data_IF_220805000280
#
_entry.id   IF_220805000280
#
_cell.length_a   1.000
_cell.length_b   1.000
_cell.length_c   1.000
_cell.angle_alpha   90.00
_cell.angle_beta   90.00
_cell.angle_gamma   90.00
#
_symmetry.space_group_name_H-M   'P 1'
#
loop_
_entity.id
_entity.type
_entity.pdbx_description
1 polymer ?
#
# COMPACT_ATOMS: atom_id res chain seq x y z
N UNK A 1 4.31 24.01 -20.65
CA UNK A 1 4.66 22.56 -20.93
C UNK A 1 3.13 22.35 -21.18
N UNK A 2 3.67 20.61 -22.22
CA UNK A 2 2.35 20.40 -22.94
C UNK A 2 2.25 18.94 -22.87
N UNK A 3 1.16 18.05 -22.33
CA UNK A 3 1.10 16.76 -22.55
C UNK A 3 0.73 16.44 -23.65
N UNK A 4 1.33 15.50 -24.65
CA UNK A 4 1.09 14.82 -26.19
C UNK A 4 0.14 13.77 -25.87
N UNK A 5 -1.01 13.83 -26.86
CA UNK A 5 -1.69 12.31 -26.73
C UNK A 5 -1.83 11.91 -28.41
N UNK A 6 -1.66 10.72 -28.71
CA UNK A 6 -1.61 10.01 -29.96
C UNK A 6 -2.82 8.86 -30.42
N UNK A 7 -3.36 9.37 -30.83
CA UNK A 7 -4.22 8.33 -31.53
C UNK A 7 -4.03 7.83 -32.93
N UNK A 8 -4.93 6.19 -33.11
CA UNK A 8 -5.42 5.55 -33.85
C UNK A 8 -6.37 6.15 -34.56
N UNK A 9 -6.21 6.09 -36.52
CA UNK A 9 -7.38 6.62 -36.97
C UNK A 9 -8.75 5.59 -37.15
N UNK A 10 -8.91 4.23 -36.10
CA UNK A 10 -9.99 3.20 -36.37
C UNK A 10 -10.96 3.86 -35.31
N UNK A 11 -10.19 4.33 -33.95
CA UNK A 11 -11.51 4.51 -33.46
C UNK A 11 -11.27 5.72 -31.98
N UNK A 12 -11.79 6.69 -32.41
CA UNK A 12 -11.29 8.37 -31.62
C UNK A 12 -11.40 8.59 -30.38
N UNK A 13 -10.91 7.00 -29.65
CA UNK A 13 -11.00 6.86 -28.18
C UNK A 13 -9.78 5.74 -27.72
N UNK A 14 -9.02 5.33 -29.36
CA UNK A 14 -7.65 4.76 -29.25
C UNK A 14 -6.69 5.59 -28.69
N UNK A 15 -6.45 6.38 -28.10
CA UNK A 15 -4.79 6.89 -27.69
C UNK A 15 -4.18 5.73 -27.19
N UNK A 16 -2.56 5.67 -28.21
CA UNK A 16 -1.46 4.53 -27.90
C UNK A 16 -0.54 4.89 -27.28
N UNK A 17 -0.48 6.50 -27.48
CA UNK A 17 0.60 6.65 -25.90
C UNK A 17 0.44 8.34 -25.85
N UNK A 18 0.52 7.60 -24.28
CA UNK A 18 0.22 9.74 -23.49
C UNK A 18 1.59 9.97 -23.39
N UNK A 19 2.62 10.90 -23.26
CA UNK A 19 3.60 11.93 -22.59
C UNK A 19 3.47 12.91 -22.62
N UNK A 20 4.24 13.43 -21.77
CA UNK A 20 4.73 14.90 -21.17
C UNK A 20 5.78 15.01 -21.89
N UNK A 21 6.45 16.65 -22.47
CA UNK A 21 7.13 16.99 -22.61
C UNK A 21 7.23 18.72 -22.51
N UNK A 22 8.69 19.25 -22.28
CA UNK A 22 9.07 20.38 -21.92
C UNK A 22 8.61 21.27 -23.52
N UNK A 23 8.88 21.05 -24.32
CA UNK A 23 8.88 21.27 -25.79
C UNK A 23 8.72 19.84 -26.53
N UNK A 24 7.07 20.18 -27.02
CA UNK A 24 6.58 18.85 -28.33
C UNK A 24 7.04 18.70 -29.74
N UNK A 25 7.56 20.16 -30.35
CA UNK A 25 7.79 19.94 -31.16
C UNK A 25 9.72 19.25 -31.53
N UNK A 26 10.36 18.95 -30.24
CA UNK A 26 11.01 18.14 -30.17
C UNK A 26 10.76 17.10 -29.65
N UNK A 27 10.32 16.62 -28.87
CA UNK A 27 9.84 15.23 -28.51
C UNK A 27 9.27 14.76 -29.94
N UNK A 28 7.74 15.26 -30.57
CA UNK A 28 7.84 14.64 -31.59
C UNK A 28 8.67 14.32 -32.70
N UNK A 29 9.71 14.93 -32.99
CA UNK A 29 10.89 14.87 -33.53
C UNK A 29 11.35 13.91 -33.21
N UNK A 30 11.80 13.83 -32.33
CA UNK A 30 12.64 12.50 -31.57
C UNK A 30 12.06 11.02 -31.93
N UNK A 31 10.76 10.91 -32.06
CA UNK A 31 9.87 10.05 -32.75
C UNK A 31 10.75 8.99 -33.92
N UNK A 32 10.52 10.48 -34.88
CA UNK A 32 10.45 10.12 -36.40
C UNK A 32 11.66 10.17 -37.00
N UNK A 33 12.72 10.60 -36.16
CA UNK A 33 14.15 10.19 -36.39
C UNK A 33 14.65 9.38 -36.64
N UNK A 34 15.35 8.72 -37.38
CA UNK A 34 16.06 7.68 -37.29
C UNK A 34 17.44 7.87 -36.94
N UNK A 35 17.08 6.60 -35.76
CA UNK A 35 18.45 6.51 -34.70
C UNK A 35 18.76 5.07 -35.01
N UNK A 36 20.55 4.40 -34.80
CA UNK A 36 20.79 3.38 -35.15
C UNK A 36 20.50 2.41 -33.64
N UNK A 37 19.78 3.09 -33.21
CA UNK A 37 19.07 2.22 -31.70
C UNK A 37 17.69 2.32 -31.55
N UNK A 38 16.99 2.66 -32.95
CA UNK A 38 15.53 2.22 -32.73
C UNK A 38 14.47 0.92 -32.19
N UNK A 39 14.53 1.02 -30.98
CA UNK A 39 13.94 -0.48 -30.42
C UNK A 39 12.72 -1.02 -30.91
N UNK A 40 12.14 -1.84 -31.29
CA UNK A 40 10.86 -2.44 -32.20
C UNK A 40 9.85 -1.82 -31.53
N UNK A 41 9.52 -1.71 -30.67
CA UNK A 41 8.58 -0.92 -29.84
C UNK A 41 8.29 0.46 -30.54
N UNK A 42 9.27 1.29 -30.61
CA UNK A 42 9.05 2.57 -31.14
C UNK A 42 8.86 2.48 -32.27
N UNK A 43 9.80 1.73 -33.06
CA UNK A 43 9.38 1.64 -34.92
C UNK A 43 7.69 1.29 -34.90
N UNK A 44 7.56 -0.02 -34.42
CA UNK A 44 6.02 -0.40 -33.94
C UNK A 44 4.74 0.97 -34.03
N UNK A 45 5.12 1.53 -32.82
CA UNK A 45 4.38 2.42 -32.11
C UNK A 45 4.22 3.47 -33.15
N UNK A 46 5.88 4.31 -34.22
CA UNK A 46 5.22 5.35 -35.11
C UNK A 46 4.81 4.86 -36.31
N UNK A 47 4.59 3.68 -36.31
CA UNK A 47 4.19 3.13 -37.76
C UNK A 47 2.27 3.11 -37.37
N UNK A 48 1.42 3.14 -36.23
CA UNK A 48 0.61 3.08 -35.90
C UNK A 48 -0.33 4.57 -35.65
N UNK A 49 1.09 5.47 -35.63
CA UNK A 49 0.30 6.92 -35.59
C UNK A 49 -0.71 7.42 -36.86
N UNK A 50 -1.31 7.70 -36.18
CA UNK A 50 -2.35 8.59 -37.16
C UNK A 50 -2.60 10.03 -36.87
N UNK A 51 -2.76 10.59 -35.82
CA UNK A 51 -2.76 11.97 -35.35
C UNK A 51 -2.04 12.46 -34.07
N UNK A 52 -1.99 13.62 -34.37
CA UNK A 52 -1.23 13.88 -32.59
C UNK A 52 -2.24 14.74 -32.06
N UNK A 53 -2.60 14.69 -30.51
CA UNK A 53 -3.33 15.78 -29.86
C UNK A 53 -2.83 16.23 -29.17
N UNK A 54 -2.81 17.38 -28.51
CA UNK A 54 -2.01 18.17 -27.30
C UNK A 54 -2.78 19.03 -26.64
N UNK A 55 -2.15 18.65 -25.15
CA UNK A 55 -3.17 20.00 -23.98
C UNK A 55 -1.87 20.74 -23.32
N UNK A 56 -1.92 22.13 -23.82
CA UNK A 56 -0.76 22.78 -23.12
C UNK A 56 -1.39 23.34 -21.41
N UNK A 57 -0.11 23.02 -20.48
CA UNK A 57 -0.53 23.44 -18.94
C UNK A 57 0.74 24.54 -18.89
N UNK A 58 0.37 24.87 -17.56
CA UNK A 58 1.09 26.25 -17.44
C UNK A 58 2.65 25.37 -16.38
N UNK A 59 2.37 24.28 -15.68
CA UNK A 59 3.23 24.12 -14.86
C UNK A 59 4.06 22.36 -15.49
N UNK A 60 4.65 22.52 -15.14
CA UNK A 60 5.29 20.90 -15.23
C UNK A 60 4.42 19.79 -14.45
N UNK A 61 4.69 19.94 -13.06
CA UNK A 61 3.57 19.32 -11.92
C UNK A 61 2.09 19.06 -12.60
N UNK A 62 1.28 20.06 -13.35
CA UNK A 62 -0.27 19.84 -13.78
C UNK A 62 0.25 18.88 -15.01
N UNK A 63 1.22 18.86 -16.25
CA UNK A 63 1.63 18.06 -17.19
C UNK A 63 1.79 17.03 -16.77
N UNK A 64 2.14 16.26 -15.74
CA UNK A 64 2.53 15.12 -14.72
C UNK A 64 1.69 14.46 -14.43
N UNK A 65 0.64 15.39 -13.60
CA UNK A 65 -0.79 14.90 -13.45
C UNK A 65 -1.72 15.03 -14.31
N UNK A 66 -1.86 15.36 -15.13
CA UNK A 66 -2.40 15.39 -16.51
C UNK A 66 -2.29 14.30 -17.25
N UNK A 67 -1.09 13.62 -17.63
CA UNK A 67 -0.38 12.66 -18.04
C UNK A 67 -0.91 11.47 -17.30
N UNK A 68 -0.71 11.48 -15.97
CA UNK A 68 -1.08 10.49 -14.90
C UNK A 68 -2.79 9.79 -14.58
N UNK A 69 -3.54 10.82 -14.98
CA UNK A 69 -4.68 10.76 -15.56
C UNK A 69 -5.30 9.83 -16.69
N UNK A 70 -4.83 10.58 -17.76
CA UNK A 70 -5.18 10.51 -19.17
C UNK A 70 -4.45 8.88 -19.61
N UNK A 71 -3.32 8.69 -18.86
CA UNK A 71 -2.83 7.37 -18.71
C UNK A 71 -3.60 6.24 -18.34
N UNK A 72 -4.78 6.66 -17.12
CA UNK A 72 -5.22 6.03 -15.87
C UNK A 72 -6.86 5.66 -17.11
N UNK A 73 -6.92 6.61 -17.67
CA UNK A 73 -8.68 6.45 -18.12
C UNK A 73 -8.48 5.95 -19.51
N UNK A 74 -7.58 5.96 -20.89
CA UNK A 74 -7.52 5.52 -21.80
C UNK A 74 -6.31 4.29 -22.01
N UNK A 75 -5.59 3.66 -20.98
CA UNK A 75 -4.70 2.72 -20.86
C UNK A 75 -3.71 2.41 -21.94
N UNK A 76 -3.09 3.20 -22.48
CA UNK A 76 -2.34 3.16 -23.94
C UNK A 76 -1.56 2.29 -24.06
N UNK A 77 -1.65 1.56 -25.09
CA UNK A 77 -1.09 0.56 -25.71
C UNK A 77 0.56 0.53 -25.48
N UNK A 78 1.00 1.25 -25.91
CA UNK A 78 2.72 1.80 -25.75
C UNK A 78 3.03 2.47 -24.33
N UNK A 79 1.97 2.47 -23.63
CA UNK A 79 2.67 3.31 -22.17
C UNK A 79 3.03 1.97 -21.32
N UNK A 80 4.18 2.27 -20.12
CA UNK A 80 4.30 1.16 -18.96
C UNK A 80 3.35 1.52 -18.52
N UNK A 81 2.72 0.41 -17.79
CA UNK A 81 1.40 -0.06 -16.80
C UNK A 81 1.81 -1.15 -15.98
N UNK A 82 0.95 -1.11 -14.41
CA UNK A 82 0.71 -1.29 -13.28
C UNK A 82 -0.06 -2.75 -14.20
N UNK A 83 0.02 -3.49 -13.70
CA UNK A 83 -0.78 -4.96 -14.15
C UNK A 83 -1.91 -5.17 -13.03
N UNK A 84 -1.59 -4.54 -12.09
CA UNK A 84 -2.56 -5.03 -10.39
C UNK A 84 -2.50 -3.44 -10.11
N UNK A 85 -4.25 -2.79 -9.95
CA UNK A 85 -4.44 -1.81 -8.93
C UNK A 85 -4.58 -2.51 -7.35
N UNK A 86 -3.75 -2.68 -6.72
CA UNK A 86 -4.24 -3.42 -5.53
C UNK A 86 -4.63 -2.09 -4.27
N UNK A 87 -5.57 -2.55 -4.01
CA UNK A 87 -6.57 -1.15 -2.85
C UNK A 87 -6.24 -2.48 -1.35
N UNK A 88 -4.94 -1.52 -0.85
CA UNK A 88 -4.97 -1.95 0.83
C UNK A 88 -5.75 -2.16 1.61
N UNK A 89 -5.52 -2.96 2.83
CA UNK A 89 -6.64 -2.33 3.90
C UNK A 89 -6.54 -1.66 5.11
N UNK A 90 -6.75 -1.06 6.09
CA UNK A 90 -6.31 -0.43 6.77
C UNK A 90 -7.09 -0.23 7.80
N UNK A 91 -6.72 -0.43 9.07
CA UNK A 91 -7.59 -0.42 10.52
C UNK A 91 -7.70 1.24 11.01
N UNK A 92 -9.32 1.17 10.55
CA UNK A 92 -9.87 2.40 11.18
C UNK A 92 -10.37 2.61 12.76
N UNK A 93 -9.72 3.47 13.39
CA UNK A 93 -10.20 3.81 14.56
C UNK A 93 -10.78 5.45 14.70
N UNK A 94 -12.25 5.08 14.71
CA UNK A 94 -13.29 6.39 14.69
C UNK A 94 -13.40 7.10 16.12
N UNK A 95 -12.00 7.55 16.22
CA UNK A 95 -11.65 8.80 17.68
C UNK A 95 -12.95 9.61 17.65
N UNK A 96 -13.49 10.28 16.49
CA UNK A 96 -14.35 11.43 16.57
C UNK A 96 -15.81 10.93 17.17
N UNK A 97 -15.80 9.67 17.47
CA UNK A 97 -17.24 9.15 18.25
C UNK A 97 -17.23 9.16 19.84
N UNK A 98 -18.11 9.52 20.20
CA UNK A 98 -18.30 9.68 21.30
C UNK A 98 -17.63 8.27 22.23
N UNK A 99 -18.20 6.83 21.30
CA UNK A 99 -17.19 5.33 21.74
C UNK A 99 -17.33 5.25 20.80
N UNK A 100 -15.73 5.71 20.32
CA UNK A 100 -15.08 4.77 18.83
C UNK A 100 -14.95 3.48 18.69
N UNK A 101 -15.06 3.33 17.58
CA UNK A 101 -14.76 1.59 17.37
C UNK A 101 -13.43 1.33 16.69
N UNK A 102 -13.09 0.13 16.28
CA UNK A 102 -11.81 -0.58 15.49
C UNK A 102 -12.58 -1.25 14.26
N UNK A 103 -11.98 -0.34 12.93
CA UNK A 103 -13.05 -1.10 11.91
C UNK A 103 -12.07 -1.56 10.94
N UNK A 104 -12.66 -2.29 9.85
CA UNK A 104 -11.77 -2.45 8.81
C UNK A 104 -11.99 -1.45 7.73
N UNK A 105 -10.89 -1.10 6.91
CA UNK A 105 -11.64 0.60 5.82
C UNK A 105 -10.29 -0.05 4.74
N UNK A 106 -10.93 0.28 3.48
CA UNK A 106 -9.79 -0.09 1.84
C UNK A 106 -9.44 1.71 1.58
N UNK A 107 -10.27 2.47 2.29
CA UNK A 107 -10.14 3.56 1.95
C UNK A 107 -9.93 4.57 2.87
N UNK A 108 -9.48 5.78 3.17
CA UNK A 108 -9.01 6.92 4.26
C UNK A 108 -9.68 8.10 3.76
N UNK A 109 -10.76 8.09 4.74
CA UNK A 109 -11.27 9.25 4.48
C UNK A 109 -10.87 10.64 5.36
N UNK A 110 -11.26 11.79 4.88
CA UNK A 110 -10.98 12.87 5.65
C UNK A 110 -11.96 12.99 6.46
N UNK A 111 -12.29 11.96 7.70
CA UNK A 111 -13.31 12.78 9.27
C UNK A 111 -12.05 12.41 9.98
N UNK A 112 -12.58 12.77 11.23
CA UNK A 112 -11.43 12.68 12.41
C UNK A 112 -10.93 11.05 12.34
N UNK A 113 -10.97 9.93 11.99
CA UNK A 113 -10.71 8.73 12.06
C UNK A 113 -9.15 8.61 12.10
N UNK A 114 -8.54 8.08 13.22
CA UNK A 114 -6.95 7.34 13.10
C UNK A 114 -6.85 6.44 11.85
N UNK A 115 -5.71 6.15 10.96
CA UNK A 115 -6.08 5.18 9.92
C UNK A 115 -4.04 4.42 10.31
N UNK A 116 -4.79 2.91 10.25
CA UNK A 116 -2.96 2.52 10.86
C UNK A 116 -2.90 1.52 9.43
N UNK A 117 -2.12 1.27 9.11
CA UNK A 117 -1.43 0.37 7.59
C UNK A 117 -0.65 1.49 6.69
N UNK A 118 -0.72 1.08 5.14
CA UNK A 118 -1.57 0.07 4.73
C UNK A 118 -1.08 -1.52 4.83
N UNK A 119 -1.65 -2.64 5.23
CA UNK A 119 -1.48 -3.65 5.25
C UNK A 119 -1.62 -4.54 4.30
N UNK A 120 -1.03 -5.62 3.95
CA UNK A 120 -0.79 -6.54 3.08
C UNK A 120 -1.97 -7.22 2.71
N UNK A 121 -2.57 -7.87 3.69
CA UNK A 121 -3.07 -8.83 4.26
C UNK A 121 -4.38 -8.60 4.45
N UNK A 122 -5.52 -8.64 3.78
CA UNK A 122 -7.41 -8.55 4.48
C UNK A 122 -7.71 -9.11 5.27
N UNK A 123 -7.02 -10.46 5.47
CA UNK A 123 -7.17 -11.79 6.98
C UNK A 123 -6.19 -11.32 8.31
N UNK A 124 -5.51 -11.49 7.77
CA UNK A 124 -4.66 -10.90 9.02
C UNK A 124 -5.14 -8.98 9.62
N UNK A 125 -5.61 -8.64 8.71
CA UNK A 125 -6.29 -7.28 9.69
C UNK A 125 -7.46 -7.03 10.00
N UNK A 126 -8.33 -7.99 9.84
CA UNK A 126 -9.61 -8.68 10.38
C UNK A 126 -9.39 -9.14 11.57
N UNK A 127 -8.36 -10.46 11.53
CA UNK A 127 -7.96 -11.01 12.74
C UNK A 127 -7.12 -10.50 13.41
N UNK A 128 -6.41 -9.32 13.72
CA UNK A 128 -6.07 -8.19 14.51
C UNK A 128 -6.96 -7.38 14.97
N UNK A 129 -8.29 -7.09 14.09
CA UNK A 129 -9.30 -6.12 14.77
C UNK A 129 -10.35 -7.05 15.59
N UNK A 130 -10.67 -8.46 15.52
CA UNK A 130 -11.11 -9.32 16.52
C UNK A 130 -10.63 -9.53 17.78
N UNK A 131 -9.28 -9.35 17.89
CA UNK A 131 -7.86 -9.85 18.68
C UNK A 131 -8.47 -8.58 19.45
N UNK A 132 -8.04 -7.16 18.76
CA UNK A 132 -8.15 -5.84 19.70
C UNK A 132 -9.68 -5.41 20.39
N UNK A 133 -10.72 -6.15 19.72
CA UNK A 133 -12.01 -6.33 19.93
C UNK A 133 -12.49 -6.87 21.38
N UNK A 134 -11.92 -8.13 21.31
CA UNK A 134 -11.52 -8.91 22.41
C UNK A 134 -10.89 -8.50 23.58
N UNK A 135 -9.35 -7.82 23.55
CA UNK A 135 -8.72 -7.70 24.59
C UNK A 135 -9.55 -6.86 25.36
N UNK A 136 -10.13 -5.45 24.67
CA UNK A 136 -10.24 -3.96 25.51
C UNK A 136 -12.06 -3.85 25.08
N UNK A 137 -12.37 -5.41 24.69
CA UNK A 137 -13.37 -4.91 24.93
C UNK A 137 -14.66 -4.13 24.55
N UNK A 138 -14.36 -3.73 23.11
CA UNK A 138 -14.87 -2.71 22.30
C UNK A 138 -16.01 -3.27 21.74
N UNK A 139 -16.95 -1.69 21.54
CA UNK A 139 -18.09 -2.13 20.98
C UNK A 139 -17.71 -2.35 19.14
N UNK A 140 -18.64 -3.51 18.52
CA UNK A 140 -18.20 -3.19 17.08
C UNK A 140 -20.26 -2.97 16.27
N UNK A 141 -20.83 -2.53 16.84
CA UNK A 141 -22.09 -2.69 16.84
C UNK A 141 -22.10 -1.28 16.22
N UNK A 142 -23.16 -0.86 14.99
CA UNK A 142 -23.68 0.19 14.44
C UNK A 142 -24.64 1.25 14.90
N UNK A 143 -25.32 0.90 16.32
CA UNK A 143 -25.64 2.22 16.55
C UNK A 143 -25.32 3.79 17.32
N UNK A 144 -25.90 4.34 17.20
CA UNK A 144 -25.23 5.95 17.42
C UNK A 144 -25.24 6.77 18.50
N UNK A 145 -24.10 6.23 18.98
CA UNK A 145 -23.92 6.69 20.28
C UNK A 145 -24.24 8.01 20.52
N UNK A 146 -24.24 8.89 21.78
CA UNK A 146 -25.40 8.84 22.99
C UNK A 146 -26.85 8.59 22.49
N UNK A 147 -27.55 8.75 21.32
CA UNK A 147 -28.48 8.94 20.58
C UNK A 147 -29.82 8.02 20.76
N UNK A 148 -28.64 6.62 20.62
CA UNK A 148 -29.46 5.30 20.91
C UNK A 148 -28.96 4.49 21.99
N UNK A 149 -28.63 5.36 23.39
CA UNK A 149 -28.72 4.68 24.40
C UNK A 149 -29.62 4.09 25.22
N UNK A 150 -29.69 2.84 25.69
CA UNK A 150 -31.13 2.38 26.38
C UNK A 150 -32.26 2.37 25.93
N UNK A 151 -32.90 2.13 24.11
CA UNK A 151 -33.54 2.05 23.71
C UNK A 151 -33.87 0.54 23.24
N UNK A 152 -32.62 -0.33 23.31
CA UNK A 152 -32.70 -1.96 23.04
C UNK A 152 -31.87 -2.68 24.44
N UNK A 153 -32.02 -3.67 24.36
CA UNK A 153 -31.70 -4.92 25.36
C UNK A 153 -29.90 -4.87 24.73
N UNK A 154 -29.15 -5.11 25.86
CA UNK A 154 -27.47 -5.83 25.51
C UNK A 154 -27.31 -6.49 24.93
N UNK A 155 -26.68 -6.68 23.12
CA UNK A 155 -26.41 -7.69 22.36
C UNK A 155 -25.62 -8.68 23.13
N UNK A 156 -25.47 -10.12 22.56
CA UNK A 156 -24.90 -11.26 22.81
C UNK A 156 -23.38 -10.64 23.64
N UNK A 157 -22.94 -9.92 22.51
CA UNK A 157 -21.61 -9.26 22.72
C UNK A 157 -21.04 -8.67 24.51
N UNK A 158 -22.34 -8.65 24.81
CA UNK A 158 -22.52 -7.69 26.65
C UNK A 158 -22.65 -8.89 27.07
N UNK A 159 -22.87 -10.20 26.69
CA UNK A 159 -23.30 -11.25 27.81
C UNK A 159 -22.75 -12.44 27.70
N UNK A 160 -21.36 -12.03 26.50
CA UNK A 160 -20.38 -13.05 26.58
C UNK A 160 -19.03 -12.23 26.58
N UNK A 161 -19.13 -11.34 27.66
CA UNK A 161 -17.90 -10.12 27.93
C UNK A 161 -16.97 -9.97 26.47
N UNK A 162 -17.50 -9.78 25.34
CA UNK A 162 -16.83 -8.70 24.41
C UNK A 162 -17.14 -7.50 24.14
N UNK A 163 -18.13 -7.09 24.86
CA UNK A 163 -18.74 -5.37 25.40
C UNK A 163 -18.98 -5.21 26.06
N UNK A 164 -18.26 -3.62 26.73
CA UNK A 164 -19.02 -3.30 27.92
C UNK A 164 -20.40 -2.85 27.65
N UNK A 165 -20.74 -2.87 26.94
CA UNK A 165 -22.41 -2.03 26.62
C UNK A 165 -22.42 -0.68 26.65
N UNK A 166 -21.54 0.50 26.22
CA UNK A 166 -21.46 1.92 26.19
C UNK A 166 -23.16 1.92 25.66
N UNK A 167 -23.71 1.46 25.06
CA UNK A 167 -25.30 1.61 24.46
C UNK A 167 -26.71 1.43 25.85
N UNK A 168 -25.98 0.87 26.84
CA UNK A 168 -26.62 1.03 28.42
C UNK A 168 -25.85 1.87 28.91
N UNK A 169 -25.07 2.64 28.96
CA UNK A 169 -24.51 3.31 29.79
C UNK A 169 -23.78 2.97 31.16
N UNK A 170 -23.45 1.92 30.90
CA UNK A 170 -22.67 0.41 31.99
C UNK A 170 -21.30 0.71 31.97
N UNK A 171 -20.69 1.83 30.83
CA UNK A 171 -19.49 2.06 30.77
C UNK A 171 -19.25 3.83 30.83
N UNK A 172 -18.59 4.13 31.67
CA UNK A 172 -18.58 5.94 30.98
C UNK A 172 -17.47 5.99 30.01
N UNK A 173 -17.86 7.90 29.38
CA UNK A 173 -17.08 7.77 28.52
C UNK A 173 -15.98 8.15 28.27
N UNK A 174 -15.60 8.40 29.46
CA UNK A 174 -14.13 8.13 30.00
C UNK A 174 -13.06 6.92 30.29
N UNK A 175 -13.85 6.62 30.99
CA UNK A 175 -13.21 4.64 30.75
C UNK A 175 -13.03 3.88 29.53
N UNK A 176 -14.26 4.21 28.69
CA UNK A 176 -14.42 3.80 27.42
C UNK A 176 -13.18 4.15 26.55
N UNK A 177 -12.56 5.38 26.84
CA UNK A 177 -11.81 6.07 25.89
C UNK A 177 -10.41 5.32 26.12
N UNK A 178 -10.03 5.80 27.47
CA UNK A 178 -8.81 4.72 28.06
C UNK A 178 -8.63 3.39 27.61
N UNK A 179 -9.76 2.63 26.98
CA UNK A 179 -9.26 1.25 26.67
C UNK A 179 -9.07 1.48 25.24
N UNK A 180 -9.79 2.53 24.47
CA UNK A 180 -9.50 2.94 22.96
C UNK A 180 -7.96 3.74 23.12
N UNK A 181 -7.66 4.20 24.12
CA UNK A 181 -6.07 4.57 24.08
C UNK A 181 -5.39 3.63 23.85
N UNK A 182 -5.38 2.78 24.90
CA UNK A 182 -4.15 1.64 24.55
C UNK A 182 -4.56 0.12 23.40
N UNK A 183 -5.92 0.24 23.07
CA UNK A 183 -5.75 -0.17 21.64
C UNK A 183 -5.49 0.22 20.71
N UNK A 184 -5.02 1.95 20.76
CA UNK A 184 -4.40 2.99 19.93
C UNK A 184 -2.85 2.06 20.15
N UNK A 185 -2.20 2.21 21.00
CA UNK A 185 -1.42 2.01 21.82
C UNK A 185 -0.78 0.70 21.19
N UNK A 186 -1.39 -0.32 21.37
CA UNK A 186 -1.50 -1.39 20.57
C UNK A 186 -0.81 -1.47 19.47
N UNK A 187 -2.34 -0.96 18.35
CA UNK A 187 -1.91 -0.78 17.09
C UNK A 187 -0.50 0.18 16.88
N UNK A 188 0.26 1.03 17.27
CA UNK A 188 1.45 1.54 17.53
C UNK A 188 2.66 0.87 17.90
N UNK A 189 2.50 -0.93 18.01
CA UNK A 189 2.99 -1.45 18.63
C UNK A 189 3.60 -1.65 19.82
N UNK A 190 3.25 -0.82 21.15
CA UNK A 190 3.62 -1.15 22.09
C UNK A 190 2.87 -2.01 22.85
N UNK A 191 3.56 -2.98 22.63
CA UNK A 191 2.47 -4.41 23.40
C UNK A 191 2.74 -4.95 24.62
N UNK A 192 4.09 -4.27 25.76
CA UNK A 192 4.30 -4.45 26.95
C UNK A 192 3.30 -4.67 27.78
N UNK A 193 2.38 -3.69 27.81
CA UNK A 193 1.45 -2.98 28.75
C UNK A 193 0.33 -4.72 28.99
N UNK A 194 -0.10 -4.76 27.69
CA UNK A 194 -1.28 -5.88 27.82
C UNK A 194 -0.51 -6.98 27.68
N UNK A 195 0.59 -7.18 27.43
CA UNK A 195 1.10 -8.71 27.71
C UNK A 195 1.18 -9.27 29.43
N UNK A 196 1.67 -8.19 29.91
CA UNK A 196 2.09 -7.64 31.35
C UNK A 196 0.69 -8.17 32.09
N UNK A 197 -0.08 -7.35 31.76
CA UNK A 197 -1.57 -7.65 32.34
C UNK A 197 -2.34 -8.94 32.03
N UNK A 198 -2.05 -9.33 30.55
CA UNK A 198 -2.44 -10.93 30.61
C UNK A 198 -1.92 -11.90 31.31
N UNK A 199 -0.75 -11.68 31.76
CA UNK A 199 0.23 -12.70 32.43
C UNK A 199 -0.18 -12.61 33.72
N UNK A 200 -0.78 -11.25 34.06
CA UNK A 200 -0.86 -11.07 35.63
C UNK A 200 -2.69 -11.57 36.26
N UNK A 201 -3.42 -11.83 35.16
CA UNK A 201 -4.71 -12.50 35.06
C UNK A 201 -4.87 -13.71 34.83
N UNK A 202 -3.93 -14.77 33.95
CA UNK A 202 -3.60 -15.73 33.78
C UNK A 202 -3.22 -16.69 35.35
N UNK A 203 -2.45 -15.69 36.11
CA UNK A 203 -1.88 -16.47 37.45
C UNK A 203 -2.90 -16.45 38.10
N UNK A 204 -3.43 -15.28 37.93
CA UNK A 204 -4.47 -15.05 39.27
C UNK A 204 -5.91 -15.63 39.29
N UNK A 205 -5.65 -16.20 37.67
CA UNK A 205 -7.07 -17.17 37.34
C UNK A 205 -6.95 -18.46 37.35
N UNK A 206 -5.53 -19.16 37.26
CA UNK A 206 -4.51 -20.21 37.87
C UNK A 206 -4.46 -20.22 39.40
N UNK A 207 -4.56 -19.00 40.57
CA UNK A 207 -4.51 -19.35 41.66
C UNK A 207 -6.03 -19.47 42.13
N UNK A 208 -6.83 -18.94 41.64
CA UNK A 208 -8.13 -18.90 42.08
C UNK A 208 -8.84 -20.36 41.25
N UNK A 209 -8.17 -21.33 40.88
CA UNK A 209 -8.36 -22.52 40.42
C UNK A 209 -9.37 -22.38 38.91
N UNK A 210 -9.57 -21.29 38.34
CA UNK A 210 -10.16 -20.62 37.06
C UNK A 210 -9.52 -20.94 35.90
N UNK A 211 -9.61 -22.48 35.71
CA UNK A 211 -8.61 -23.24 34.62
C UNK A 211 -9.35 -22.83 33.24
N UNK A 212 -10.67 -22.40 33.27
CA UNK A 212 -10.50 -22.40 31.51
C UNK A 212 -10.30 -20.39 30.84
N UNK A 213 -10.53 -19.91 32.58
CA UNK A 213 -10.18 -18.44 32.09
C UNK A 213 -8.66 -18.49 32.20
N UNK A 214 -7.41 -19.18 32.30
CA UNK A 214 -6.36 -19.09 32.33
C UNK A 214 -6.54 -19.62 30.98
N UNK A 215 -6.64 -20.46 30.66
CA UNK A 215 -6.79 -21.10 29.37
C UNK A 215 -7.06 -20.29 28.32
N UNK A 216 -8.02 -18.99 28.40
CA UNK A 216 -7.98 -18.24 27.64
C UNK A 216 -7.18 -17.08 27.47
N UNK A 217 -6.66 -16.68 28.41
CA UNK A 217 -5.53 -15.71 28.98
C UNK A 217 -4.62 -15.86 28.69
N UNK A 218 -3.95 -17.36 28.22
CA UNK A 218 -2.88 -17.63 27.42
C UNK A 218 -3.14 -17.98 26.27
N UNK A 219 -4.15 -18.30 25.68
CA UNK A 219 -4.42 -18.05 24.15
C UNK A 219 -4.13 -16.78 23.17
N UNK A 220 -4.93 -15.27 24.40
CA UNK A 220 -4.74 -13.94 24.14
C UNK A 220 -3.30 -13.65 23.85
N UNK A 221 -2.62 -14.57 25.35
CA UNK A 221 -1.42 -13.63 25.34
C UNK A 221 0.06 -14.51 24.19
N UNK A 222 -0.62 -15.63 23.54
CA UNK A 222 0.01 -16.48 22.36
C UNK A 222 -0.15 -15.62 20.79
N UNK A 223 -1.60 -15.44 20.94
CA UNK A 223 -2.04 -14.10 20.02
C UNK A 223 -0.84 -13.00 19.87
N UNK A 224 -1.33 -12.17 20.88
CA UNK A 224 -0.38 -11.12 21.42
C UNK A 224 1.09 -11.11 20.81
N UNK A 225 2.01 -12.14 21.63
CA UNK A 225 3.28 -12.55 21.32
C UNK A 225 3.41 -12.58 19.68
N UNK A 226 2.73 -13.68 18.85
CA UNK A 226 2.44 -13.99 17.50
C UNK A 226 3.09 -12.88 16.71
N UNK A 227 1.61 -11.50 16.85
CA UNK A 227 1.80 -10.62 15.86
C UNK A 227 3.06 -9.63 16.11
N UNK A 228 3.43 -9.37 18.05
CA UNK A 228 4.38 -8.80 18.30
C UNK A 228 5.84 -9.12 17.66
N UNK A 229 5.79 -10.55 17.39
CA UNK A 229 7.17 -11.60 16.67
C UNK A 229 7.20 -10.95 15.15
N UNK A 230 6.01 -10.87 14.20
CA UNK A 230 6.10 -10.97 13.20
C UNK A 230 6.75 -9.41 12.68
N UNK A 231 6.34 -8.35 14.05
CA UNK A 231 6.98 -7.01 13.68
C UNK A 231 8.64 -6.43 14.16
N UNK A 232 9.42 -7.69 14.19
CA UNK A 232 10.42 -7.27 14.75
C UNK A 232 11.50 -7.24 13.82
N UNK A 233 11.02 -6.38 12.68
CA UNK A 233 12.10 -5.16 12.07
C UNK A 233 12.24 -4.11 12.23
N UNK A 234 12.46 -3.80 13.95
CA UNK A 234 12.33 -1.99 13.93
C UNK A 234 13.60 -1.69 13.79
N UNK A 235 13.37 -0.29 13.31
CA UNK A 235 14.12 0.77 12.65
C UNK A 235 13.93 1.64 13.53
N UNK A 236 15.01 2.26 14.51
CA UNK A 236 15.01 3.44 15.38
C UNK A 236 14.30 4.49 15.36
N UNK A 237 14.04 4.71 13.96
CA UNK A 237 13.94 6.80 13.43
C UNK A 237 12.46 6.76 13.65
N UNK A 238 11.39 6.12 13.83
CA UNK A 238 10.13 6.56 14.02
C UNK A 238 9.49 7.01 12.58
N UNK A 239 10.00 6.75 11.49
CA UNK A 239 9.37 7.35 10.50
C UNK A 239 9.12 6.73 9.66
N UNK A 240 7.91 7.19 8.67
CA UNK A 240 7.54 6.49 7.79
C UNK A 240 8.08 6.23 6.59
N UNK A 241 8.63 5.05 6.11
CA UNK A 241 8.95 5.21 4.43
C UNK A 241 8.77 4.31 3.92
N UNK A 242 8.75 3.90 2.75
CA UNK A 242 8.47 3.27 1.69
C UNK A 242 9.69 2.68 1.01
N UNK A 243 10.13 1.70 0.77
CA UNK A 243 11.24 0.96 0.33
C UNK A 243 10.82 0.20 -1.03
N UNK A 244 11.43 0.93 -1.83
CA UNK A 244 10.93 0.55 -3.42
C UNK A 244 12.45 0.02 -4.34
N UNK A 245 12.17 -1.09 -5.17
CA UNK A 245 13.32 -2.14 -5.73
C UNK A 245 12.65 -2.86 -6.77
N UNK A 246 13.70 -3.08 -7.77
CA UNK A 246 13.15 -3.34 -9.40
C UNK A 246 13.96 -4.40 -9.60
N UNK A 247 13.54 -5.53 -9.72
CA UNK A 247 14.25 -6.39 -10.51
C UNK A 247 13.15 -6.70 -12.57
N UNK A 248 14.02 -6.81 -13.44
CA UNK A 248 13.55 -6.31 -14.36
C UNK A 248 14.50 -7.55 -14.95
N UNK A 249 13.70 -8.29 -16.45
CA UNK A 249 14.24 -9.21 -17.31
C UNK A 249 14.04 -8.37 -18.72
N UNK A 250 14.18 -9.00 -20.01
CA UNK A 250 13.64 -8.24 -21.61
C UNK A 250 12.13 -7.77 -21.67
N UNK A 251 11.21 -8.51 -20.69
CA UNK A 251 9.74 -8.56 -21.11
C UNK A 251 8.61 -8.13 -20.23
N UNK A 252 9.54 -8.45 -18.74
CA UNK A 252 8.86 -8.16 -17.36
C UNK A 252 9.35 -7.66 -16.46
N UNK A 253 9.07 -6.81 -15.44
CA UNK A 253 10.02 -6.26 -14.32
C UNK A 253 8.56 -6.51 -12.92
N UNK A 254 9.37 -6.90 -12.09
CA UNK A 254 8.91 -6.51 -10.61
C UNK A 254 9.47 -5.60 -9.67
N UNK A 255 8.04 -4.61 -9.41
CA UNK A 255 8.32 -4.09 -8.53
C UNK A 255 8.28 -4.58 -7.07
N UNK A 256 8.94 -4.04 -6.13
CA UNK A 256 8.90 -4.61 -4.65
C UNK A 256 8.77 -3.54 -3.60
N UNK A 257 8.02 -3.55 -2.95
CA UNK A 257 7.92 -2.23 -1.68
C UNK A 257 7.18 -3.09 -0.76
N UNK A 258 8.10 -2.60 0.44
CA UNK A 258 8.46 -2.73 1.79
C UNK A 258 7.80 -1.50 2.31
N UNK A 259 6.79 -1.62 2.68
CA UNK A 259 5.93 -0.28 4.01
C UNK A 259 6.52 -0.26 5.52
N UNK A 260 7.31 0.50 5.85
CA UNK A 260 7.50 0.77 7.03
C UNK A 260 7.09 1.83 7.52
N UNK A 261 6.43 1.64 8.75
CA UNK A 261 5.51 2.84 9.56
C UNK A 261 6.14 2.81 11.00
N UNK A 262 6.35 3.84 11.17
CA UNK A 262 7.03 4.14 12.61
C UNK A 262 7.92 3.22 13.23
N UNK A 263 9.01 3.26 12.22
CA UNK A 263 10.18 2.27 12.18
C UNK A 263 9.73 1.02 12.02
N UNK A 264 8.84 0.34 11.78
CA UNK A 264 8.37 -0.74 11.52
C UNK A 264 7.89 -1.20 10.61
N UNK A 265 8.72 -2.54 10.14
CA UNK A 265 7.98 -3.36 8.72
C UNK A 265 6.76 -3.90 8.81
N UNK A 266 5.75 -3.38 8.33
CA UNK A 266 4.33 -3.71 8.64
C UNK A 266 3.49 -4.70 7.35
N UNK A 267 4.78 -4.49 6.38
CA UNK A 267 4.40 -5.33 5.09
C UNK A 267 5.17 -5.07 4.11
N UNK A 268 4.96 -6.34 3.18
CA UNK A 268 5.52 -5.95 1.96
C UNK A 268 4.69 -6.89 0.63
N UNK A 269 4.86 -6.35 -0.48
CA UNK A 269 4.45 -6.16 -1.76
C UNK A 269 4.99 -6.14 -2.68
N UNK A 270 4.40 -6.98 -3.68
CA UNK A 270 5.12 -6.78 -5.38
C UNK A 270 4.43 -6.47 -6.04
N UNK A 271 4.39 -5.76 -7.41
CA UNK A 271 3.83 -5.10 -8.58
C UNK A 271 4.57 -5.63 -9.90
N UNK A 272 3.71 -6.59 -10.69
CA UNK A 272 4.43 -6.68 -12.26
C UNK A 272 3.94 -5.46 -13.15
N UNK A 273 4.88 -5.54 -13.80
CA UNK A 273 5.04 -4.18 -14.97
C UNK A 273 5.33 -4.25 -15.98
N UNK A 274 4.72 -4.01 -16.89
CA UNK A 274 5.22 -4.56 -18.38
C UNK A 274 6.12 -3.48 -18.97
N UNK A 275 7.21 -4.34 -19.29
CA UNK A 275 8.41 -2.96 -19.64
C UNK A 275 8.35 -3.35 -21.39
N UNK A 276 9.06 -2.44 -21.90
CA UNK A 276 9.67 -2.58 -23.53
C UNK A 276 11.03 -3.58 -22.99
N UNK A 277 11.44 -3.29 -24.47
CA UNK A 277 12.96 -3.64 -24.46
C UNK A 277 14.03 -2.83 -24.53
N UNK A 278 13.66 -1.51 -24.48
CA UNK A 278 14.35 -0.40 -24.40
C UNK A 278 13.95 0.68 -22.88
N UNK A 279 12.93 0.15 -22.33
CA UNK A 279 12.56 1.07 -20.84
C UNK A 279 13.63 0.82 -19.76
N UNK A 280 14.46 2.06 -19.43
CA UNK A 280 15.25 2.09 -18.63
C UNK A 280 14.97 1.79 -17.28
N UNK A 281 15.41 1.13 -16.29
CA UNK A 281 15.20 0.86 -14.54
C UNK A 281 14.61 2.49 -14.56
N UNK A 282 15.94 3.41 -14.55
CA UNK A 282 15.11 4.78 -13.62
C UNK A 282 13.15 5.22 -14.61
N UNK A 283 13.22 4.72 -15.87
CA UNK A 283 11.86 4.86 -16.56
C UNK A 283 10.55 4.01 -15.78
N UNK A 284 11.05 2.92 -15.53
CA UNK A 284 10.29 2.17 -14.87
C UNK A 284 9.80 2.36 -13.48
N UNK A 285 10.88 2.82 -12.71
CA UNK A 285 10.72 3.50 -11.67
C UNK A 285 10.07 4.63 -11.24
N UNK A 286 10.09 5.63 -11.88
CA UNK A 286 9.39 7.32 -12.75
C UNK A 286 7.88 6.56 -12.76
N UNK A 287 7.80 5.68 -13.52
CA UNK A 287 6.14 5.56 -14.40
C UNK A 287 5.30 4.99 -13.19
N UNK A 288 6.16 3.54 -12.23
CA UNK A 288 6.17 3.29 -11.12
C UNK A 288 5.52 4.11 -9.73
N UNK A 289 6.32 4.60 -9.19
CA UNK A 289 6.01 5.98 -8.51
C UNK A 289 4.63 7.01 -9.18
N UNK A 290 4.85 7.11 -10.36
CA UNK A 290 3.26 7.68 -10.74
C UNK A 290 2.20 7.18 -10.63
N UNK A 291 2.43 6.09 -10.92
CA UNK A 291 1.09 5.01 -11.26
C UNK A 291 0.36 5.03 -9.35
N UNK A 292 1.52 4.03 -8.60
CA UNK A 292 1.31 3.66 -7.11
C UNK A 292 1.20 4.97 -6.10
N UNK A 293 1.54 6.21 -6.49
CA UNK A 293 0.74 7.06 -5.10
C UNK A 293 -0.50 7.80 -6.07
N UNK A 294 -1.00 8.00 -7.31
CA UNK A 294 -1.54 8.10 -7.93
C UNK A 294 -3.26 7.71 -7.55
N UNK A 295 -3.04 6.22 -7.02
CA UNK A 295 -3.97 5.27 -6.80
C UNK A 295 -4.25 5.09 -5.36
N UNK A 296 -2.75 5.55 -4.35
CA UNK A 296 -2.67 5.46 -2.83
C UNK A 296 -2.65 6.36 -2.31
N UNK A 297 -3.70 6.73 -1.11
CA UNK A 297 -4.21 7.78 -0.57
C UNK A 297 -3.11 7.81 0.98
N UNK A 298 -2.42 6.63 1.44
CA UNK A 298 -0.97 7.33 2.56
C UNK A 298 0.49 7.47 1.52
N UNK A 299 0.97 8.74 1.80
CA UNK A 299 2.15 9.18 1.44
C UNK A 299 2.82 9.11 2.35
N UNK A 300 4.23 7.94 2.48
CA UNK A 300 5.19 8.20 3.88
C UNK A 300 5.88 9.94 3.25
N UNK A 301 6.73 9.63 4.58
CA UNK A 301 7.80 11.26 4.85
C UNK A 301 8.58 10.53 3.93
N UNK A 302 9.34 9.64 4.15
CA UNK A 302 10.61 9.37 3.06
C UNK A 302 10.01 8.31 1.74
N UNK A 303 10.57 8.14 0.57
CA UNK A 303 10.68 6.80 0.07
C UNK A 303 12.12 6.49 -0.54
N UNK A 304 12.84 5.45 -0.88
CA UNK A 304 13.86 5.27 -0.74
C UNK A 304 13.93 4.06 -2.10
N UNK A 305 14.86 4.61 -2.77
CA UNK A 305 15.24 3.96 -4.35
C UNK A 305 16.19 3.25 -4.40
N UNK A 306 16.92 2.40 -5.13
CA UNK A 306 18.30 1.70 -5.91
C UNK A 306 19.01 2.96 -6.21
N UNK A 307 18.01 3.33 -7.50
CA UNK A 307 18.86 4.00 -8.05
C UNK A 307 18.44 5.73 -8.29
N UNK A 308 18.71 6.62 -8.93
CA UNK A 308 18.20 8.14 -9.55
C UNK A 308 16.88 7.78 -10.48
N UNK A 309 16.37 8.58 -10.22
CA UNK A 309 15.15 8.65 -11.32
C UNK A 309 14.85 9.94 -11.88
N UNK A 310 14.36 9.45 -12.97
CA UNK A 310 14.10 10.80 -14.07
C UNK A 310 12.77 11.73 -13.51
N UNK A 311 12.69 12.94 -13.69
CA UNK A 311 11.71 13.89 -13.25
C UNK A 311 11.72 13.71 -11.40
N UNK A 312 12.86 13.88 -10.92
CA UNK A 312 13.14 13.30 -9.08
C UNK A 312 12.37 14.56 -8.46
N UNK A 313 13.03 15.66 -9.14
CA UNK A 313 12.18 17.24 -7.95
C UNK A 313 10.83 17.12 -8.36
N UNK A 314 10.23 16.70 -9.16
CA UNK A 314 8.71 16.87 -9.95
C UNK A 314 7.97 15.98 -9.22
N UNK A 315 8.21 15.01 -8.95
CA UNK A 315 7.70 13.86 -8.74
C UNK A 315 7.50 14.18 -6.82
N UNK A 316 8.69 14.59 -6.56
CA UNK A 316 9.12 14.83 -4.73
C UNK A 316 8.29 16.46 -4.60
N UNK A 317 7.65 17.16 -5.37
CA UNK A 317 7.08 18.18 -5.36
C UNK A 317 5.77 17.76 -5.48
N UNK A 318 5.02 16.98 -6.46
CA UNK A 318 3.67 16.45 -6.45
C UNK A 318 3.08 15.76 -5.15
N UNK A 319 4.02 14.81 -4.99
CA UNK A 319 3.73 14.14 -3.44
C UNK A 319 3.79 15.08 -2.79
N UNK A 320 4.59 16.22 -2.19
CA UNK A 320 4.70 16.82 -0.99
C UNK A 320 3.18 17.44 -1.32
N UNK A 321 2.55 17.74 -2.05
CA UNK A 321 1.30 18.73 -2.15
C UNK A 321 0.18 17.69 -1.98
N UNK A 322 0.49 16.76 -2.49
CA UNK A 322 -0.70 15.58 -2.43
C UNK A 322 -0.96 15.24 -1.02
N UNK A 323 0.19 15.20 -0.16
CA UNK A 323 0.51 14.77 1.21
C UNK A 323 0.33 15.81 1.99
N UNK A 324 0.39 16.97 1.47
CA UNK A 324 0.52 18.33 2.38
C UNK A 324 1.50 18.48 3.28
N UNK A 325 2.19 17.88 3.03
CA UNK A 325 3.91 17.96 3.70
C UNK A 325 5.04 16.96 3.49
N UNK A 326 5.94 17.95 3.32
CA UNK A 326 7.37 17.47 2.78
C UNK A 326 7.39 15.81 2.46
N UNK A 327 8.06 15.58 1.25
CA UNK A 327 8.48 14.51 1.03
C UNK A 327 9.72 14.11 0.37
N UNK A 328 10.65 12.82 1.04
CA UNK A 328 12.02 12.91 0.47
C UNK A 328 12.48 11.97 -0.54
N UNK A 329 12.99 11.58 -1.21
CA UNK A 329 12.34 10.49 -2.24
C UNK A 329 14.51 10.45 -2.02
N UNK A 330 14.97 9.49 -1.62
CA UNK A 330 16.56 9.26 -1.66
C UNK A 330 16.98 8.17 -1.85
N UNK A 331 18.32 7.40 -2.42
CA UNK A 331 19.07 7.00 -3.19
C UNK A 331 20.01 6.87 -1.55
N UNK A 332 20.23 5.81 -0.99
CA UNK A 332 20.70 5.25 0.17
C UNK A 332 21.76 4.60 -0.18
N UNK A 333 23.05 4.90 0.00
CA UNK A 333 24.43 4.70 -0.42
C UNK A 333 25.14 3.82 0.94
N UNK A 334 25.14 4.23 1.91
CA UNK A 334 25.39 3.46 3.13
C UNK A 334 24.62 2.98 3.70
N UNK A 335 24.69 2.47 5.17
CA UNK A 335 24.07 1.96 6.68
C UNK A 335 23.14 0.93 6.17
N UNK A 336 22.08 0.97 7.15
CA UNK A 336 21.01 0.63 7.19
C UNK A 336 19.82 -0.07 6.51
N UNK A 337 19.90 1.80 6.06
CA UNK A 337 18.85 2.20 4.68
C UNK A 337 18.94 1.32 3.53
N UNK A 338 20.62 1.99 3.00
CA UNK A 338 21.11 0.62 1.65
C UNK A 338 20.76 -0.86 2.03
N UNK A 339 21.24 -1.48 3.46
CA UNK A 339 20.38 -3.16 3.03
C UNK A 339 18.97 -3.33 3.13
N UNK A 340 18.55 -2.52 3.37
CA UNK A 340 16.99 -2.41 3.09
C UNK A 340 16.63 -2.61 1.93
N UNK A 341 17.39 -1.56 1.21
CA UNK A 341 17.04 -1.60 -0.65
C UNK A 341 17.60 -2.81 -0.90
N UNK A 342 18.59 -3.54 -0.92
CA UNK A 342 19.53 -4.39 -1.10
C UNK A 342 18.47 -5.63 -1.01
N UNK A 343 18.04 -5.76 0.41
CA UNK A 343 16.91 -6.55 0.85
C UNK A 343 15.63 -6.74 -0.30
N UNK A 344 15.22 -5.65 -0.19
CA UNK A 344 14.02 -5.63 -1.37
C UNK A 344 14.46 -5.35 -2.75
N UNK A 345 15.70 -5.17 -3.39
CA UNK A 345 15.80 -5.78 -4.12
C UNK A 345 16.34 -7.17 -4.43
N UNK A 346 16.81 -8.19 -3.51
CA UNK A 346 17.29 -9.53 -3.53
C UNK A 346 15.39 -10.12 -3.69
N UNK A 347 14.35 -9.47 -2.99
CA UNK A 347 13.13 -10.30 -2.92
C UNK A 347 12.63 -9.76 -4.30
N UNK A 348 12.39 -8.96 -4.79
CA UNK A 348 12.06 -8.41 -6.21
C UNK A 348 12.64 -9.78 -7.20
N UNK A 349 14.02 -9.94 -7.19
CA UNK A 349 14.80 -11.00 -8.23
C UNK A 349 14.31 -12.13 -7.75
N UNK A 350 14.00 -12.62 -6.29
CA UNK A 350 13.17 -14.05 -6.19
C UNK A 350 12.24 -14.01 -6.56
N UNK A 351 10.90 -13.32 -6.52
CA UNK A 351 9.83 -13.25 -7.04
C UNK A 351 9.77 -13.59 -8.88
N UNK A 352 10.80 -12.39 -9.76
CA UNK A 352 11.05 -12.36 -10.26
C UNK A 352 11.67 -14.25 -11.22
N UNK A 353 11.98 -14.78 -10.38
CA UNK A 353 12.66 -16.56 -10.91
C UNK A 353 11.62 -17.16 -10.73
N UNK A 354 11.39 -17.01 -9.46
CA UNK A 354 9.80 -18.12 -9.60
C UNK A 354 8.87 -18.14 -10.19
N UNK A 355 8.64 -16.69 -10.77
CA UNK A 355 7.35 -16.87 -11.61
C UNK A 355 7.83 -17.41 -13.51
N UNK A 356 8.90 -17.29 -13.37
CA UNK A 356 9.64 -17.80 -14.60
C UNK A 356 9.72 -19.33 -14.23
N UNK A 357 10.15 -19.56 -13.44
CA UNK A 357 10.28 -21.45 -13.21
C UNK A 357 8.61 -22.04 -13.29
N UNK A 358 7.30 -21.59 -12.62
CA UNK A 358 6.20 -21.67 -13.25
C UNK A 358 5.53 -21.50 -14.45
N UNK A 359 5.90 -20.33 -15.17
CA UNK A 359 5.86 -20.50 -16.54
C UNK A 359 6.19 -21.60 -17.03
N UNK A 360 7.41 -22.35 -17.43
CA UNK A 360 8.27 -23.34 -17.45
C UNK A 360 7.49 -24.24 -17.23
N UNK A 361 6.84 -24.53 -16.13
CA UNK A 361 6.68 -26.12 -15.63
C UNK A 361 4.71 -26.00 -16.51
N UNK A 362 4.62 -24.91 -16.26
CA UNK A 362 3.21 -24.90 -17.29
C UNK A 362 3.09 -25.18 -18.86
N UNK A 363 4.70 -24.93 -19.31
CA UNK A 363 4.61 -24.86 -20.43
C UNK A 363 5.27 -26.74 -20.92
N UNK A 364 5.60 -27.20 -19.94
CA UNK A 364 6.14 -28.16 -20.03
C UNK A 364 5.00 -29.64 -19.58
N UNK A 365 3.39 -29.01 -19.21
CA UNK A 365 2.50 -29.58 -19.12
C UNK A 365 1.36 -29.70 -20.45
N UNK A 366 1.62 -28.36 -21.01
CA UNK A 366 0.75 -28.49 -21.96
C UNK A 366 1.04 -28.40 -23.52
N UNK A 367 2.88 -28.95 -23.02
CA UNK A 367 3.12 -29.25 -24.84
C UNK A 367 2.61 -30.31 -25.14
N UNK A 368 1.89 -30.70 -26.11
CA UNK A 368 1.33 -31.75 -26.73
C UNK A 368 1.97 -33.42 -26.59
N UNK A 369 1.97 -33.95 -26.27
CA UNK A 369 2.35 -35.33 -26.03
C UNK A 369 2.89 -36.11 -27.30
N UNK A 370 4.62 -36.51 -27.72
CA UNK A 370 4.89 -36.96 -28.83
C UNK A 370 4.62 -38.40 -29.24
N UNK A 371 3.17 -38.41 -28.87
CA UNK A 371 2.12 -39.77 -29.11
C UNK A 371 0.57 -39.37 -30.02
N UNK A 372 0.05 -38.59 -30.38
CA UNK A 372 -0.53 -38.36 -30.82
C UNK A 372 -0.15 -37.50 -32.39
#
# INVERSE_FOLDING_TARGET
>A
MSASLVGSEMCIRDSIYIGKAVSLRKRVHQYFQPSHDEGIKKAQMVKQIARFEYIITDSELEALVLECNLIKEHCPKYNTMLRDDKTYPYIRVTVGEDFPRVLFSRQQKKDKSRYFGPYTSAGAVKDTIELINKLYQLRTCNRVLPRDTGKERPCLNYHIHQCQAPCQGYISREEYRERIDAAVEFLNGNYAPILKSLEEKMNEASENLEFEKAIEYRELLGSVRQIAQKQKITHTDGEDKDIIALASDDRDAVVQVFFIRDGKLIGRDHFYVRVGTEDTKSQILTTFLKQFYSGTPFIPREIMLPEEIEDHEVLAEWLTEKRGARVYIRVPQKGMKEKLVELAQKNAELVLSQDREKIKRCLLYTSPSPRD
#
